data_IF_302219447849
#
_entry.id   IF_302219447849
#
_cell.length_a   1.000
_cell.length_b   1.000
_cell.length_c   1.000
_cell.angle_alpha   90.00
_cell.angle_beta   90.00
_cell.angle_gamma   90.00
#
_symmetry.space_group_name_H-M   'P 1'
#
loop_
_entity.id
_entity.type
_entity.pdbx_description
1 polymer ?
#
# COMPACT_ATOMS: atom_id res chain seq x y z
N UNK A 1 -9.70 48.46 -22.65
CA UNK A 1 -10.54 47.94 -21.97
C UNK A 1 -11.07 46.33 -22.86
N UNK A 2 -10.86 46.47 -24.06
CA UNK A 2 -11.53 44.96 -24.55
C UNK A 2 -10.77 43.77 -24.41
N UNK A 3 -8.87 44.11 -24.52
CA UNK A 3 -8.03 43.05 -24.62
C UNK A 3 -7.73 42.23 -22.97
N UNK A 4 -8.29 43.08 -21.81
CA UNK A 4 -7.91 42.43 -20.48
C UNK A 4 -9.16 41.78 -20.47
N UNK A 5 -10.05 42.06 -20.91
CA UNK A 5 -11.20 41.12 -20.33
C UNK A 5 -11.07 40.03 -21.56
N UNK A 6 -10.50 39.67 -22.78
CA UNK A 6 -10.20 38.85 -23.56
C UNK A 6 -9.09 37.44 -22.65
N UNK A 7 -8.06 38.36 -22.55
CA UNK A 7 -6.81 37.50 -21.65
C UNK A 7 -7.73 37.21 -20.30
N UNK A 8 -8.39 37.43 -19.67
CA UNK A 8 -9.03 37.06 -18.20
C UNK A 8 -9.57 35.68 -18.85
N UNK A 9 -10.56 36.09 -19.88
CA UNK A 9 -11.66 35.12 -20.12
C UNK A 9 -10.68 33.93 -20.57
N UNK A 10 -9.54 33.99 -21.64
CA UNK A 10 -8.57 32.87 -21.66
C UNK A 10 -7.62 32.36 -20.77
N UNK A 11 -7.67 32.70 -19.49
CA UNK A 11 -6.58 32.56 -18.36
C UNK A 11 -7.61 31.55 -17.47
N UNK A 12 -8.90 32.23 -17.25
CA UNK A 12 -10.03 30.89 -16.72
C UNK A 12 -10.47 29.87 -17.50
N UNK A 13 -10.19 29.97 -18.44
CA UNK A 13 -10.46 28.68 -19.42
C UNK A 13 -9.12 27.93 -19.35
N UNK A 14 -7.79 28.33 -19.70
CA UNK A 14 -6.88 27.39 -19.11
C UNK A 14 -6.93 27.19 -18.09
N UNK A 15 -6.98 27.71 -16.83
CA UNK A 15 -6.90 27.45 -15.08
C UNK A 15 -8.00 26.24 -14.85
N UNK A 16 -9.48 26.06 -15.68
CA UNK A 16 -10.08 25.55 -15.44
C UNK A 16 -9.65 23.88 -16.41
N UNK A 17 -9.44 24.02 -17.33
CA UNK A 17 -8.56 22.48 -18.60
C UNK A 17 -7.03 22.50 -17.36
N UNK A 18 -6.40 22.72 -17.13
CA UNK A 18 -5.07 22.69 -16.27
C UNK A 18 -5.84 21.88 -14.72
N UNK A 19 -6.84 22.49 -14.40
CA UNK A 19 -7.54 21.84 -13.17
C UNK A 19 -7.91 20.36 -13.63
N UNK A 20 -8.59 19.94 -14.78
CA UNK A 20 -9.06 18.79 -15.18
C UNK A 20 -7.95 18.13 -15.07
N UNK A 21 -7.26 18.55 -16.13
CA UNK A 21 -5.48 17.26 -16.25
C UNK A 21 -5.25 17.09 -15.34
N UNK A 22 -4.80 17.74 -13.88
CA UNK A 22 -4.34 17.28 -12.57
C UNK A 22 -5.59 16.55 -11.96
N UNK A 23 -6.77 16.64 -12.15
CA UNK A 23 -7.49 15.67 -11.67
C UNK A 23 -7.89 14.55 -11.91
N UNK A 24 -7.60 14.53 -13.43
CA UNK A 24 -7.73 12.86 -14.23
C UNK A 24 -5.98 12.23 -14.24
N UNK A 25 -5.40 12.96 -13.64
CA UNK A 25 -3.85 12.20 -13.22
C UNK A 25 -3.09 12.56 -14.54
N UNK A 26 -3.79 13.73 -15.50
CA UNK A 26 -2.64 13.65 -16.78
C UNK A 26 -1.64 14.71 -16.39
N UNK A 27 -0.55 14.07 -15.81
CA UNK A 27 0.27 15.33 -15.02
C UNK A 27 0.97 15.83 -16.13
N UNK A 28 1.83 15.06 -16.89
CA UNK A 28 2.69 15.72 -18.26
C UNK A 28 2.10 16.48 -18.88
N UNK A 29 0.50 16.77 -19.13
CA UNK A 29 0.12 17.65 -20.40
C UNK A 29 -0.60 18.66 -19.15
N UNK A 30 -0.59 18.45 -17.88
CA UNK A 30 -0.87 19.66 -17.05
C UNK A 30 0.12 20.51 -16.92
N UNK A 31 1.85 20.27 -16.88
CA UNK A 31 2.89 20.72 -17.08
C UNK A 31 3.13 20.95 -18.78
N UNK A 32 3.02 20.88 -19.45
CA UNK A 32 2.63 21.15 -20.88
C UNK A 32 1.80 22.46 -21.22
N UNK A 33 0.11 22.31 -20.48
CA UNK A 33 -0.64 23.08 -20.55
C UNK A 33 0.17 24.64 -19.63
N UNK A 34 0.80 24.17 -18.60
CA UNK A 34 1.36 25.21 -17.71
C UNK A 34 2.23 25.94 -18.41
N UNK A 35 3.49 25.32 -19.02
CA UNK A 35 4.29 26.23 -19.90
C UNK A 35 3.90 27.40 -21.17
N UNK A 36 2.70 26.69 -21.77
CA UNK A 36 2.14 27.33 -22.17
C UNK A 36 1.62 28.42 -22.15
N UNK A 37 0.72 28.09 -20.82
CA UNK A 37 0.11 29.48 -20.19
C UNK A 37 1.31 30.48 -19.70
N UNK A 38 2.24 29.98 -18.74
CA UNK A 38 3.92 30.24 -18.83
C UNK A 38 3.95 31.74 -19.87
N UNK A 39 4.31 31.10 -21.02
CA UNK A 39 4.94 31.70 -21.81
C UNK A 39 3.80 32.83 -22.42
N UNK A 40 3.26 32.73 -22.63
CA UNK A 40 1.94 33.67 -23.64
C UNK A 40 1.30 34.74 -22.18
N UNK A 41 1.01 34.38 -21.02
CA UNK A 41 -0.01 35.47 -20.53
C UNK A 41 1.58 35.47 -18.78
N UNK A 42 2.85 35.45 -19.09
CA UNK A 42 3.98 36.08 -17.98
C UNK A 42 3.22 36.91 -16.97
N UNK A 43 2.99 38.14 -17.18
CA UNK A 43 2.16 39.46 -17.08
C UNK A 43 1.21 39.28 -16.01
N UNK A 44 0.44 37.93 -16.26
CA UNK A 44 -0.79 38.28 -15.80
C UNK A 44 -1.40 37.06 -15.29
N UNK A 45 -0.44 36.27 -14.77
CA UNK A 45 -0.67 34.64 -13.61
C UNK A 45 -1.21 34.92 -12.70
N UNK A 46 -2.46 33.97 -12.36
CA UNK A 46 -2.93 34.00 -11.33
C UNK A 46 -1.79 33.37 -9.97
N UNK A 47 -2.24 33.26 -9.12
CA UNK A 47 -1.15 32.58 -8.30
C UNK A 47 -1.90 31.18 -8.12
N UNK A 48 -3.39 30.85 -8.33
CA UNK A 48 -4.13 29.47 -8.34
C UNK A 48 -3.40 28.61 -9.56
N UNK A 49 -2.69 28.90 -10.63
CA UNK A 49 -2.18 27.97 -11.99
C UNK A 49 -0.78 27.37 -11.19
N UNK A 50 0.33 28.07 -9.92
CA UNK A 50 1.27 27.56 -9.54
C UNK A 50 0.81 26.25 -8.57
N UNK A 51 0.05 26.18 -7.98
CA UNK A 51 -0.21 24.87 -6.93
C UNK A 51 -0.78 24.10 -8.17
N UNK A 52 -1.09 23.85 -9.13
CA UNK A 52 -1.76 22.92 -9.43
C UNK A 52 -0.50 21.85 -10.89
N UNK A 53 0.85 23.46 -11.30
CA UNK A 53 1.88 22.89 -11.50
C UNK A 53 3.08 22.19 -10.76
N UNK A 54 2.85 22.71 -9.39
CA UNK A 54 3.32 22.03 -8.46
C UNK A 54 2.90 20.75 -7.40
N UNK A 55 1.68 20.84 -7.44
CA UNK A 55 1.18 19.49 -7.70
C UNK A 55 1.32 18.38 -8.47
N UNK A 56 1.26 18.99 -10.22
CA UNK A 56 2.19 17.69 -11.06
C UNK A 56 3.60 17.52 -10.88
N UNK A 57 4.34 18.19 -10.39
CA UNK A 57 5.91 18.14 -10.28
C UNK A 57 5.43 17.45 -8.90
N UNK A 58 4.84 17.32 -8.32
CA UNK A 58 5.06 16.35 -7.38
C UNK A 58 4.65 14.92 -7.47
N UNK A 59 3.57 14.78 -8.07
CA UNK A 59 3.44 13.48 -8.65
C UNK A 59 4.13 12.89 -9.90
N UNK A 60 5.17 13.60 -10.47
CA UNK A 60 5.99 13.18 -11.16
C UNK A 60 7.53 13.03 -11.06
N UNK A 61 7.78 13.43 -9.67
CA UNK A 61 9.22 13.47 -9.21
C UNK A 61 9.84 14.43 -9.49
N UNK A 62 9.17 15.40 -9.76
CA UNK A 62 10.23 16.47 -11.41
C UNK A 62 10.72 17.54 -10.65
N UNK A 63 11.55 17.24 -9.46
CA UNK A 63 12.49 18.26 -8.57
C UNK A 63 13.07 19.91 -9.16
N UNK A 64 13.70 19.43 -9.99
CA UNK A 64 14.49 20.93 -10.87
C UNK A 64 13.44 21.50 -11.71
N UNK A 65 12.33 20.91 -12.35
CA UNK A 65 10.87 21.78 -12.80
C UNK A 65 10.41 22.52 -11.71
N UNK A 66 9.95 21.68 -10.42
CA UNK A 66 9.55 22.38 -9.34
C UNK A 66 9.89 23.12 -8.64
N UNK A 67 11.69 23.02 -8.43
CA UNK A 67 12.59 24.05 -7.99
C UNK A 67 12.74 25.90 -9.32
N UNK A 68 12.27 25.09 -10.71
CA UNK A 68 12.11 26.53 -11.30
C UNK A 68 10.79 27.51 -11.29
N UNK A 69 9.82 27.02 -11.04
CA UNK A 69 8.63 27.32 -11.00
C UNK A 69 8.58 27.65 -9.31
N UNK A 70 9.59 27.37 -8.09
CA UNK A 70 9.47 27.91 -7.00
C UNK A 70 10.36 29.63 -7.36
N UNK A 71 11.19 29.18 -7.81
CA UNK A 71 11.68 30.55 -8.54
C UNK A 71 10.88 31.80 -9.09
N UNK A 72 9.71 31.45 -9.75
CA UNK A 72 8.88 31.86 -10.57
C UNK A 72 7.83 32.83 -9.56
N UNK A 73 7.52 31.69 -8.37
CA UNK A 73 6.37 32.05 -7.77
C UNK A 73 7.05 33.25 -6.54
N UNK A 74 8.88 33.15 -6.70
CA UNK A 74 9.61 34.33 -6.04
C UNK A 74 9.68 35.49 -6.75
N UNK A 75 9.62 35.50 -7.81
CA UNK A 75 9.78 36.58 -8.77
C UNK A 75 8.66 37.23 -9.00
N UNK A 76 7.30 36.71 -9.18
CA UNK A 76 6.54 37.04 -9.00
C UNK A 76 5.05 37.62 -7.75
N UNK A 77 6.14 37.84 -6.74
CA UNK A 77 5.63 38.10 -5.34
C UNK A 77 4.58 37.09 -4.56
N UNK A 78 4.69 36.09 -5.10
CA UNK A 78 3.29 35.16 -4.39
C UNK A 78 3.89 34.17 -3.76
N UNK A 79 5.35 33.87 -2.79
CA UNK A 79 5.78 34.01 -2.21
C UNK A 79 5.26 33.45 -0.80
N UNK A 80 4.29 34.49 -0.49
CA UNK A 80 3.92 34.54 1.31
C UNK A 80 2.14 34.14 0.54
N UNK A 81 1.81 33.78 -0.29
CA UNK A 81 0.44 32.88 -0.72
C UNK A 81 0.19 31.35 0.29
N UNK A 82 -0.53 31.52 1.05
CA UNK A 82 -0.64 30.25 1.75
C UNK A 82 -0.97 28.96 0.76
N UNK A 83 -1.69 29.38 -0.37
CA UNK A 83 -1.54 28.03 -1.34
C UNK A 83 -0.63 27.62 -2.17
N UNK A 84 0.16 28.75 -2.78
CA UNK A 84 1.35 28.56 -3.07
C UNK A 84 2.40 27.85 -2.09
N UNK A 85 2.72 28.27 -1.01
CA UNK A 85 3.65 27.37 0.05
C UNK A 85 3.04 26.34 0.41
N UNK A 86 1.88 26.02 0.57
CA UNK A 86 1.57 24.60 0.66
C UNK A 86 1.74 23.47 -0.47
N UNK A 87 1.99 24.48 -1.60
CA UNK A 87 1.85 23.02 -2.70
C UNK A 87 3.31 22.85 -3.07
N UNK A 88 4.25 24.26 -2.72
CA UNK A 88 6.00 24.04 -2.33
C UNK A 88 6.36 23.18 -0.97
N UNK A 89 5.58 23.12 -0.06
CA UNK A 89 5.91 22.17 0.99
C UNK A 89 5.47 21.05 1.00
N UNK A 90 4.25 20.21 -0.08
CA UNK A 90 3.85 19.23 -0.29
C UNK A 90 4.86 18.82 -1.44
N UNK A 91 5.57 19.57 -2.06
CA UNK A 91 6.24 19.40 -3.67
C UNK A 91 7.61 18.81 -3.03
N UNK A 92 8.49 19.69 -2.36
CA UNK A 92 9.49 19.58 -1.83
C UNK A 92 9.48 18.11 -0.76
N UNK A 93 8.95 18.36 -0.06
CA UNK A 93 8.57 16.90 0.86
C UNK A 93 8.26 16.03 -0.19
N UNK A 94 7.71 15.12 -1.21
CA UNK A 94 7.64 14.19 -2.33
C UNK A 94 9.06 14.47 -2.80
N UNK A 95 9.49 15.42 -3.28
CA UNK A 95 10.44 15.33 -4.48
C UNK A 95 12.05 15.16 -4.14
N UNK A 96 12.34 16.05 -3.12
CA UNK A 96 13.40 16.33 -2.28
C UNK A 96 13.91 15.52 -1.20
N UNK A 97 13.60 16.10 -0.26
CA UNK A 97 13.51 15.83 1.17
C UNK A 97 12.67 16.46 1.86
N UNK A 98 12.59 15.77 2.84
CA UNK A 98 11.34 16.20 4.21
C UNK A 98 11.67 18.04 5.22
N UNK A 99 13.24 18.01 5.28
CA UNK A 99 14.15 18.83 5.78
C UNK A 99 13.86 20.33 4.68
N UNK A 100 13.74 19.89 3.91
CA UNK A 100 13.76 21.53 2.41
C UNK A 100 12.03 22.05 2.26
N UNK A 101 11.61 21.15 2.93
CA UNK A 101 9.86 20.96 3.06
C UNK A 101 9.79 22.14 4.83
N UNK A 102 10.51 21.29 4.95
CA UNK A 102 10.24 21.69 6.51
C UNK A 102 11.00 23.55 7.10
N UNK A 103 12.10 23.38 6.29
CA UNK A 103 12.31 25.13 6.19
C UNK A 103 11.63 25.87 5.28
N UNK A 104 10.95 25.60 4.55
CA UNK A 104 9.59 26.52 3.71
C UNK A 104 8.90 26.81 4.67
N UNK A 105 8.30 25.48 5.35
CA UNK A 105 7.19 25.74 6.36
C UNK A 105 7.89 27.06 7.27
N UNK A 106 8.63 26.58 7.75
CA UNK A 106 9.17 27.63 9.10
C UNK A 106 9.45 29.06 8.29
N UNK A 107 9.82 29.26 7.30
CA UNK A 107 9.82 30.46 6.45
C UNK A 107 8.69 31.36 6.17
N UNK A 108 7.41 30.50 5.90
CA UNK A 108 6.37 30.98 5.94
C UNK A 108 5.53 31.99 6.82
N UNK A 109 5.16 33.00 6.29
CA UNK A 109 5.24 34.36 7.30
C UNK A 109 3.75 34.22 7.84
N UNK A 110 2.69 33.70 7.17
CA UNK A 110 1.72 32.88 7.47
C UNK A 110 0.90 32.11 7.04
N UNK A 111 0.98 31.01 8.48
CA UNK A 111 0.21 29.37 8.60
C UNK A 111 -0.69 29.39 9.14
N UNK A 112 -1.82 29.50 8.19
CA UNK A 112 -3.45 29.12 8.03
C UNK A 112 -3.18 27.38 8.25
N UNK A 113 -4.08 26.97 8.50
CA UNK A 113 -4.15 25.52 9.14
C UNK A 113 -3.83 24.57 7.57
N UNK A 114 -4.61 25.18 6.36
CA UNK A 114 -3.50 24.09 5.14
C UNK A 114 -2.63 24.37 5.13
N UNK A 115 -1.12 25.50 5.32
CA UNK A 115 0.07 25.21 4.94
C UNK A 115 0.31 23.91 6.45
N UNK A 116 0.00 24.09 7.27
CA UNK A 116 -0.13 23.48 8.84
C UNK A 116 -0.42 21.77 8.36
N UNK A 117 -1.49 21.86 7.69
CA UNK A 117 -1.85 20.32 6.95
C UNK A 117 -0.79 19.47 6.12
N UNK A 118 -0.52 20.36 5.43
CA UNK A 118 1.08 20.37 4.16
C UNK A 118 1.79 19.61 4.66
N UNK A 119 2.69 20.30 6.04
CA UNK A 119 3.83 19.83 6.75
C UNK A 119 3.56 18.63 7.50
N UNK A 120 2.17 18.50 8.66
CA UNK A 120 1.68 17.65 8.77
C UNK A 120 1.98 16.47 7.83
N UNK A 121 1.11 15.78 6.72
CA UNK A 121 1.19 15.06 5.58
C UNK A 121 2.40 14.92 5.19
N UNK A 122 2.91 16.12 5.31
CA UNK A 122 4.49 15.32 4.53
C UNK A 122 5.25 14.42 5.70
N UNK A 123 5.47 14.61 6.54
CA UNK A 123 6.02 13.93 7.74
C UNK A 123 4.95 12.66 8.02
N UNK A 124 3.98 12.73 7.95
CA UNK A 124 3.11 11.13 8.23
C UNK A 124 3.13 9.95 7.01
N UNK A 125 3.58 10.88 5.49
CA UNK A 125 3.94 10.04 4.61
C UNK A 125 5.57 9.73 4.60
N UNK A 126 6.04 10.21 5.68
CA UNK A 126 7.64 9.89 5.13
C UNK A 126 7.95 8.91 6.93
N UNK A 127 6.94 8.06 7.10
CA UNK A 127 6.88 7.38 8.05
C UNK A 127 7.68 8.12 9.48
N UNK A 128 7.26 9.46 9.34
CA UNK A 128 7.79 10.22 10.20
C UNK A 128 6.67 10.97 11.56
N UNK A 129 5.50 9.79 11.93
CA UNK A 129 4.57 9.82 12.46
C UNK A 129 4.87 10.63 13.90
N UNK A 130 5.87 10.55 14.21
CA UNK A 130 6.51 11.33 15.44
C UNK A 130 6.08 12.70 15.04
N UNK A 131 7.62 13.46 14.46
CA UNK A 131 7.28 15.07 13.95
C UNK A 131 6.06 15.37 13.75
N UNK A 132 4.79 14.54 12.91
CA UNK A 132 3.55 15.26 12.32
C UNK A 132 2.91 15.27 13.90
N UNK A 133 3.11 14.24 14.93
CA UNK A 133 2.65 14.87 16.00
C UNK A 133 3.04 15.69 16.72
N UNK A 134 4.48 16.03 17.51
CA UNK A 134 4.66 17.01 17.54
C UNK A 134 4.09 18.89 17.00
N UNK A 135 4.33 18.79 15.43
CA UNK A 135 3.42 19.62 14.67
C UNK A 135 2.22 20.20 15.25
N UNK A 136 1.26 19.12 15.38
CA UNK A 136 0.09 18.97 15.67
C UNK A 136 -0.16 19.50 17.12
N UNK A 137 0.37 19.29 17.81
CA UNK A 137 0.54 19.89 19.28
C UNK A 137 1.09 21.05 19.26
N UNK A 138 1.62 21.54 18.67
CA UNK A 138 2.05 23.40 18.41
C UNK A 138 1.50 23.73 17.14
N UNK A 139 0.42 23.30 16.93
CA UNK A 139 -0.49 24.40 15.80
C UNK A 139 -1.35 25.58 17.04
N UNK A 140 -0.76 26.52 16.24
CA UNK A 140 -1.46 27.96 16.51
C UNK A 140 -2.84 28.41 16.02
N UNK A 141 -3.33 27.54 14.64
CA UNK A 141 -4.56 27.42 14.27
C UNK A 141 -5.91 26.29 14.79
N UNK A 142 -6.96 26.46 15.03
CA UNK A 142 -7.77 25.04 15.01
C UNK A 142 -7.41 24.17 13.70
N UNK A 143 -7.31 23.17 14.82
CA UNK A 143 -7.39 21.93 13.68
C UNK A 143 -8.73 21.61 12.47
N UNK A 144 -8.76 21.03 11.62
CA UNK A 144 -10.35 20.52 11.25
C UNK A 144 -10.05 19.46 10.62
N UNK A 145 -11.13 18.63 9.88
CA UNK A 145 -10.90 17.73 9.64
C UNK A 145 -9.91 16.79 8.96
N UNK A 146 -9.13 17.80 7.89
CA UNK A 146 -7.87 17.45 7.01
C UNK A 146 -7.05 17.35 7.91
N UNK A 147 -6.74 17.43 8.75
CA UNK A 147 -5.41 17.65 9.78
C UNK A 147 -5.96 16.61 10.94
N UNK A 148 -6.75 15.97 10.78
CA UNK A 148 -7.04 14.41 11.32
C UNK A 148 -6.90 13.63 10.55
N UNK A 149 -7.43 13.90 9.79
CA UNK A 149 -7.25 12.76 8.67
C UNK A 149 -5.89 12.72 8.13
N UNK A 150 -4.88 13.64 7.99
CA UNK A 150 -3.32 13.17 7.94
C UNK A 150 -2.27 12.36 9.27
N UNK A 151 -3.41 13.16 9.88
CA UNK A 151 -2.27 12.20 11.45
C UNK A 151 -2.77 10.87 11.28
N UNK A 152 -4.05 10.73 11.43
CA UNK A 152 -4.82 9.33 11.80
C UNK A 152 -4.58 8.49 10.24
N UNK A 153 -4.20 8.86 9.07
CA UNK A 153 -3.99 7.95 8.17
C UNK A 153 -1.87 7.72 8.00
N UNK A 154 -1.27 8.63 8.49
CA UNK A 154 -0.10 8.06 8.87
C UNK A 154 0.30 7.39 10.22
N UNK A 155 -0.75 7.31 10.98
CA UNK A 155 -0.58 6.62 12.18
C UNK A 155 -1.20 5.29 11.97
N UNK A 156 -1.92 4.62 10.59
CA UNK A 156 -2.79 4.09 10.10
C UNK A 156 -1.89 2.95 9.55
N UNK A 157 -0.41 3.49 9.14
CA UNK A 157 0.66 2.87 8.34
C UNK A 157 1.75 2.09 9.60
N UNK A 158 1.60 2.25 10.69
CA UNK A 158 2.52 1.85 11.85
C UNK A 158 1.77 0.86 13.02
N UNK A 159 2.75 -0.14 13.53
CA UNK A 159 1.73 -1.09 13.96
C UNK A 159 1.51 -0.36 15.13
N UNK A 160 2.24 0.05 15.73
CA UNK A 160 2.13 1.09 17.31
C UNK A 160 1.54 1.85 17.34
N UNK A 161 0.90 2.49 15.85
CA UNK A 161 0.33 3.54 15.57
C UNK A 161 -1.42 3.58 15.47
N UNK A 162 -1.63 1.92 15.50
CA UNK A 162 -2.94 1.91 15.02
C UNK A 162 -3.60 1.92 16.17
N UNK A 163 -3.84 1.86 17.37
CA UNK A 163 -4.39 2.22 18.56
C UNK A 163 -4.23 3.91 18.86
N UNK A 164 -3.20 4.74 18.70
CA UNK A 164 -3.22 5.73 18.34
C UNK A 164 -4.41 6.48 17.46
N UNK A 165 -4.35 5.83 16.08
CA UNK A 165 -5.23 6.84 15.31
C UNK A 165 -6.55 6.55 15.76
N UNK A 166 -7.23 5.65 16.40
CA UNK A 166 -8.35 5.72 16.92
C UNK A 166 -8.80 6.58 18.26
N UNK A 167 -7.25 6.48 18.79
CA UNK A 167 -7.76 7.77 19.80
C UNK A 167 -8.03 8.58 19.69
N UNK A 168 -7.04 9.48 18.34
CA UNK A 168 -7.26 10.59 17.01
C UNK A 168 -8.95 10.64 16.78
N UNK A 169 -9.21 9.94 16.04
CA UNK A 169 -10.38 9.77 15.81
C UNK A 169 -11.37 9.66 16.69
N UNK A 170 -11.24 9.29 17.94
CA UNK A 170 -12.32 9.83 18.87
C UNK A 170 -12.15 11.41 19.56
N UNK A 171 -10.88 11.88 19.37
CA UNK A 171 -10.73 13.46 19.83
C UNK A 171 -11.68 13.91 18.49
N UNK A 172 -11.58 14.05 17.70
CA UNK A 172 -12.09 14.20 16.36
C UNK A 172 -13.50 14.74 17.27
N UNK A 173 -14.20 13.73 17.16
CA UNK A 173 -15.34 13.39 16.95
C UNK A 173 -15.87 14.71 18.45
N UNK A 174 -15.04 14.56 19.61
CA UNK A 174 -15.36 15.39 20.66
C UNK A 174 -14.91 16.79 20.08
N UNK A 175 -13.97 16.62 19.15
CA UNK A 175 -14.36 18.49 18.79
C UNK A 175 -15.25 18.94 17.69
N UNK A 176 -16.24 18.05 17.67
CA UNK A 176 -17.77 17.90 16.68
C UNK A 176 -17.33 17.87 15.08
N UNK A 177 -16.10 17.43 15.10
CA UNK A 177 -15.22 17.40 13.27
C UNK A 177 -16.32 15.68 13.06
N UNK A 178 -16.57 16.20 11.39
CA UNK A 178 -17.30 15.02 10.74
C UNK A 178 -16.16 14.30 10.48
N UNK A 179 -15.97 12.68 10.59
CA UNK A 179 -15.57 11.83 10.13
C UNK A 179 -16.04 11.88 8.34
N UNK A 180 -15.22 11.68 7.45
CA UNK A 180 -15.35 11.68 5.77
C UNK A 180 -14.88 10.42 5.43
N UNK A 181 -15.15 10.01 4.56
CA UNK A 181 -14.69 8.67 3.36
C UNK A 181 -12.96 8.92 3.32
N UNK A 182 -12.06 9.64 3.63
CA UNK A 182 -10.68 9.59 4.02
C UNK A 182 -10.79 9.32 5.52
N UNK A 183 -11.40 9.86 6.59
CA UNK A 183 -10.96 9.24 7.69
C UNK A 183 -11.56 7.62 8.04
N UNK A 184 -12.48 7.27 7.32
CA UNK A 184 -13.25 6.00 7.16
C UNK A 184 -12.42 4.95 6.74
N UNK A 185 -11.29 5.42 5.60
CA UNK A 185 -10.60 4.71 5.06
C UNK A 185 -9.29 4.65 5.63
N UNK A 186 -8.81 5.21 6.25
CA UNK A 186 -7.72 5.09 7.14
C UNK A 186 -8.17 4.82 8.60
N UNK A 187 -9.38 4.97 8.94
CA UNK A 187 -9.22 3.67 10.44
C UNK A 187 -9.63 2.30 9.83
N UNK A 188 -10.05 1.60 8.84
CA UNK A 188 -10.22 0.72 8.33
C UNK A 188 -8.69 -0.24 8.30
N UNK A 189 -7.67 0.73 7.81
CA UNK A 189 -6.72 0.50 7.59
C UNK A 189 -5.39 0.01 9.17
N UNK A 190 -6.45 0.92 9.75
CA UNK A 190 -5.65 0.52 11.62
C UNK A 190 -6.64 -0.71 11.97
N UNK A 191 -7.75 -0.78 11.58
CA UNK A 191 -8.63 -2.03 11.89
C UNK A 191 -7.78 -3.35 11.34
N UNK A 192 -7.27 -3.10 10.19
CA UNK A 192 -6.40 -4.57 9.77
C UNK A 192 -5.24 -4.70 10.37
N UNK A 193 -4.58 -3.99 11.15
CA UNK A 193 -3.85 -4.47 11.59
C UNK A 193 -4.04 -4.68 12.67
N UNK A 194 -5.27 -3.97 13.79
CA UNK A 194 -6.07 -4.46 15.52
C UNK A 194 -6.49 -5.49 15.44
N UNK A 195 -7.28 -6.16 14.10
CA UNK A 195 -8.05 -7.28 14.07
C UNK A 195 -9.48 -7.11 14.61
N UNK A 196 -9.17 -5.63 14.80
CA UNK A 196 -10.65 -5.75 15.93
C UNK A 196 -12.23 -5.45 14.83
N UNK A 197 -12.75 -6.62 14.61
CA UNK A 197 -14.22 -6.89 14.05
C UNK A 197 -15.67 -5.38 15.06
N UNK A 198 -15.08 -5.54 16.43
CA UNK A 198 -16.35 -4.45 16.45
C UNK A 198 -15.93 -2.89 16.09
N UNK A 199 -14.78 -2.68 16.11
CA UNK A 199 -14.63 -1.60 15.68
C UNK A 199 -15.12 -1.20 14.19
N UNK A 200 -14.71 -2.19 13.21
CA UNK A 200 -15.21 -2.47 11.77
C UNK A 200 -16.43 -2.34 11.59
N UNK A 201 -17.01 -2.86 12.43
CA UNK A 201 -18.75 -3.01 12.52
C UNK A 201 -19.50 -1.49 13.39
N UNK A 202 -18.40 -0.48 13.77
CA UNK A 202 -18.79 0.62 14.58
C UNK A 202 -18.70 1.89 13.28
N UNK A 203 -17.60 1.41 12.29
CA UNK A 203 -17.28 2.27 11.33
C UNK A 203 -18.18 2.35 10.21
N UNK A 204 -18.29 1.28 9.70
CA UNK A 204 -20.07 0.28 9.01
C UNK A 204 -21.13 1.24 9.10
N UNK A 205 -21.70 0.84 10.48
CA UNK A 205 -22.82 1.13 10.89
C UNK A 205 -22.66 3.44 11.08
N UNK A 206 -21.54 3.49 10.98
CA UNK A 206 -21.25 4.86 11.01
C UNK A 206 -21.62 5.26 9.24
N UNK A 207 -21.02 4.78 8.29
CA UNK A 207 -20.70 4.85 7.02
C UNK A 207 -22.50 4.99 6.59
N UNK A 208 -23.07 3.89 6.92
CA UNK A 208 -24.40 3.98 6.66
C UNK A 208 -25.28 4.99 6.71
N UNK A 209 -25.46 5.38 8.35
CA UNK A 209 -26.14 6.79 8.61
C UNK A 209 -25.59 8.12 8.31
N UNK A 210 -24.05 8.07 7.93
CA UNK A 210 -23.60 9.28 7.17
C UNK A 210 -23.93 9.00 5.61
N UNK A 211 -24.49 8.38 5.10
CA UNK A 211 -24.63 8.35 3.74
C UNK A 211 -22.99 8.20 2.65
N UNK A 212 -22.18 7.97 3.27
CA UNK A 212 -20.90 7.46 2.83
C UNK A 212 -20.93 6.17 2.35
N UNK A 213 -21.82 5.12 3.08
CA UNK A 213 -21.56 3.42 2.38
C UNK A 213 -21.71 3.07 0.96
N UNK A 214 -22.79 4.08 0.25
CA UNK A 214 -22.52 3.89 -1.55
C UNK A 214 -21.44 3.55 -2.18
N UNK A 215 -20.07 4.37 -1.53
CA UNK A 215 -18.53 4.57 -1.85
C UNK A 215 -17.95 3.04 -2.51
N UNK A 216 -17.55 2.98 -3.61
CA UNK A 216 -17.21 1.68 -4.37
C UNK A 216 -16.10 1.50 -3.07
N UNK A 217 -14.96 2.54 -2.97
CA UNK A 217 -13.72 2.49 -2.37
C UNK A 217 -13.79 2.05 -1.29
N UNK A 218 -14.84 2.54 -0.02
CA UNK A 218 -15.32 2.36 1.09
C UNK A 218 -15.86 0.60 1.22
N UNK A 219 -16.60 0.09 0.28
CA UNK A 219 -17.14 -1.45 0.43
C UNK A 219 -15.71 -2.40 -0.13
N UNK A 220 -15.58 -1.98 -0.86
CA UNK A 220 -14.25 -2.65 -0.95
C UNK A 220 -12.98 -2.78 -0.01
N UNK A 221 -12.49 -1.88 0.61
CA UNK A 221 -12.27 -2.06 2.38
C UNK A 221 -12.65 -2.98 2.96
N UNK A 222 -14.19 -2.28 3.38
CA UNK A 222 -15.02 -2.87 4.45
C UNK A 222 -14.99 -4.82 3.97
N UNK A 223 -14.99 -5.13 2.67
CA UNK A 223 -14.53 -6.32 2.50
C UNK A 223 -13.30 -7.25 3.04
N UNK A 224 -12.20 -5.82 2.48
CA UNK A 224 -10.89 -6.43 2.79
C UNK A 224 -10.73 -7.08 4.61
N UNK A 225 -11.10 -5.68 5.09
CA UNK A 225 -11.35 -5.90 6.27
C UNK A 225 -11.95 -6.92 6.95
N UNK A 226 -13.32 -7.29 6.76
CA UNK A 226 -14.04 -8.18 7.46
C UNK A 226 -13.55 -9.64 7.27
N UNK A 227 -13.04 -10.13 5.81
CA UNK A 227 -11.97 -10.67 5.15
C UNK A 227 -11.21 -11.25 6.19
N UNK A 228 -10.17 -10.15 6.81
CA UNK A 228 -9.20 -10.42 7.27
C UNK A 228 -9.15 -10.75 8.62
N UNK A 229 -10.43 -9.99 9.47
CA UNK A 229 -10.91 -10.86 10.42
C UNK A 229 -11.83 -12.08 10.31
N UNK A 230 -11.70 -12.55 9.45
CA UNK A 230 -12.63 -13.65 9.33
C UNK A 230 -13.79 -13.70 9.40
N UNK A 231 -14.39 -12.76 9.42
CA UNK A 231 -15.80 -12.62 9.13
C UNK A 231 -16.41 -12.37 7.64
N UNK A 232 -16.42 -13.95 7.05
CA UNK A 232 -16.49 -13.87 5.45
C UNK A 232 -17.73 -13.93 5.21
N UNK A 233 -18.78 -13.95 5.68
CA UNK A 233 -20.29 -13.98 5.50
C UNK A 233 -20.35 -12.53 5.84
N UNK A 234 -20.14 -11.65 6.58
CA UNK A 234 -19.97 -10.23 6.22
C UNK A 234 -19.57 -9.19 5.64
N UNK A 235 -18.38 -9.80 4.64
CA UNK A 235 -17.73 -9.40 3.95
C UNK A 235 -18.09 -9.94 2.44
N UNK A 236 -18.83 -11.36 2.06
CA UNK A 236 -19.88 -11.23 1.32
C UNK A 236 -21.16 -10.90 1.48
N UNK A 237 -21.69 -10.63 2.32
CA UNK A 237 -22.53 -9.75 2.38
C UNK A 237 -22.87 -8.04 1.72
N UNK A 238 -21.43 -7.48 2.10
CA UNK A 238 -21.06 -6.15 1.62
C UNK A 238 -20.97 -6.54 0.56
N UNK A 239 -19.68 -7.24 -0.37
CA UNK A 239 -19.81 -7.30 -1.71
C UNK A 239 -21.57 -7.29 -2.18
N UNK A 240 -22.35 -8.80 -1.82
CA UNK A 240 -23.90 -9.12 -2.29
C UNK A 240 -24.28 -7.55 -2.28
N UNK A 241 -24.30 -6.70 -1.93
CA UNK A 241 -25.31 -4.79 -1.56
C UNK A 241 -24.40 -4.46 -2.85
N UNK A 242 -23.51 -3.94 -3.16
CA UNK A 242 -22.79 -3.53 -4.28
C UNK A 242 -23.45 -3.72 -5.64
N UNK A 243 -24.13 -2.50 -5.75
CA UNK A 243 -24.68 -2.02 -7.15
C UNK A 243 -24.03 -2.24 -8.39
N UNK A 244 -22.85 -2.29 -8.54
CA UNK A 244 -21.56 -2.35 -9.47
C UNK A 244 -20.61 -2.59 -8.51
N UNK A 245 -19.53 -4.21 -8.92
CA UNK A 245 -18.70 -4.83 -8.46
C UNK A 245 -17.50 -4.37 -9.41
N UNK A 246 -16.67 -3.66 -9.16
CA UNK A 246 -15.42 -3.57 -10.03
C UNK A 246 -14.08 -4.43 -9.30
N UNK A 247 -12.97 -4.77 -9.91
CA UNK A 247 -11.82 -5.94 -9.95
C UNK A 247 -11.64 -5.77 -8.54
N UNK A 248 -11.25 -4.70 -7.62
CA UNK A 248 -11.05 -4.47 -6.45
C UNK A 248 -11.86 -5.34 -5.21
N UNK A 249 -13.34 -5.06 -5.61
CA UNK A 249 -14.35 -6.11 -4.57
C UNK A 249 -14.25 -7.46 -4.60
N UNK A 250 -14.12 -7.83 -6.18
CA UNK A 250 -14.21 -8.96 -6.67
C UNK A 250 -12.67 -9.62 -5.84
N UNK A 251 -11.85 -8.95 -6.42
CA UNK A 251 -10.18 -9.43 -5.28
C UNK A 251 -9.42 -9.68 -4.42
N UNK A 252 -10.53 -8.49 -3.78
CA UNK A 252 -11.19 -8.21 -1.99
C UNK A 252 -11.73 -9.67 -1.94
N UNK A 253 -12.56 -10.35 -1.68
CA UNK A 253 -13.71 -11.12 -1.89
C UNK A 253 -12.99 -12.35 -2.04
N UNK A 254 -12.22 -12.49 -2.86
CA UNK A 254 -11.24 -13.38 -3.44
C UNK A 254 -10.42 -13.87 -2.54
N UNK A 255 -9.38 -13.20 -2.31
CA UNK A 255 -8.45 -12.73 -1.57
C UNK A 255 -8.47 -13.40 0.14
N UNK A 256 -9.76 -12.86 0.25
CA UNK A 256 -10.12 -13.28 1.69
C UNK A 256 -10.85 -14.75 1.86
N UNK A 257 -11.56 -15.29 0.80
CA UNK A 257 -12.07 -16.67 0.95
C UNK A 257 -10.49 -17.32 0.88
N UNK A 258 -9.62 -17.22 0.11
CA UNK A 258 -8.20 -17.66 -0.24
C UNK A 258 -7.39 -17.96 1.32
N UNK A 259 -7.86 -16.18 2.02
CA UNK A 259 -6.56 -16.30 3.20
C UNK A 259 -6.90 -17.24 4.66
N UNK A 260 -8.29 -17.36 4.44
CA UNK A 260 -8.94 -17.97 5.39
C UNK A 260 -9.22 -20.42 5.17
N UNK A 261 -8.36 -20.28 3.61
CA UNK A 261 -8.14 -21.86 3.45
C UNK A 261 -9.71 -21.97 2.77
N UNK A 262 -10.90 -21.13 2.21
CA UNK A 262 -11.69 -21.56 2.20
C UNK A 262 -11.37 -21.32 0.32
N UNK A 263 -10.57 -22.40 -0.36
CA UNK A 263 -10.22 -22.07 -1.48
C UNK A 263 -11.33 -22.66 -2.68
N UNK A 264 -12.13 -23.61 -2.31
CA UNK A 264 -13.37 -23.87 -3.50
C UNK A 264 -13.85 -22.76 -3.41
N UNK A 265 -14.67 -22.21 -2.59
CA UNK A 265 -15.47 -21.22 -2.53
C UNK A 265 -14.38 -19.65 -3.14
N UNK A 266 -13.57 -19.89 -3.23
CA UNK A 266 -12.28 -18.64 -3.78
C UNK A 266 -12.46 -18.89 -5.17
N UNK A 267 -12.37 -20.18 -5.70
CA UNK A 267 -12.37 -20.33 -7.39
C UNK A 267 -13.91 -20.54 -7.62
N UNK A 268 -14.83 -20.58 -7.08
CA UNK A 268 -16.43 -19.88 -7.51
C UNK A 268 -16.61 -18.63 -7.66
N UNK A 269 -16.32 -17.97 -6.39
CA UNK A 269 -16.13 -16.12 -6.56
C UNK A 269 -15.27 -16.29 -8.08
N UNK A 270 -14.47 -16.41 -8.22
CA UNK A 270 -13.29 -16.51 -9.19
C UNK A 270 -14.03 -16.22 -10.71
N UNK A 271 -15.06 -17.58 -11.21
CA UNK A 271 -15.58 -18.27 -12.00
C UNK A 271 -17.00 -17.31 -12.14
N UNK A 272 -17.33 -16.39 -11.14
CA UNK A 272 -18.69 -15.93 -10.66
C UNK A 272 -18.11 -14.45 -11.44
N UNK A 273 -17.03 -13.84 -11.48
CA UNK A 273 -16.38 -12.50 -11.78
C UNK A 273 -15.84 -12.84 -13.34
N UNK A 274 -15.38 -14.22 -13.64
CA UNK A 274 -15.05 -14.43 -15.33
C UNK A 274 -16.80 -14.59 -16.08
N UNK A 275 -17.79 -15.04 -15.31
CA UNK A 275 -18.87 -14.72 -15.98
C UNK A 275 -19.74 -13.34 -15.81
N UNK A 276 -19.17 -12.59 -15.21
CA UNK A 276 -19.50 -10.83 -15.30
C UNK A 276 -18.72 -10.40 -16.36
N UNK A 277 -17.85 -10.89 -16.75
CA UNK A 277 -17.26 -10.24 -17.97
C UNK A 277 -16.34 -9.47 -17.17
N UNK A 278 -16.07 -9.17 -15.35
CA UNK A 278 -14.89 -8.24 -15.07
C UNK A 278 -13.54 -8.86 -15.52
N UNK A 279 -12.68 -8.79 -16.06
CA UNK A 279 -11.38 -8.64 -16.54
C UNK A 279 -10.44 -9.17 -15.36
N UNK A 280 -9.97 -10.23 -15.09
CA UNK A 280 -9.11 -10.47 -13.73
C UNK A 280 -7.85 -9.59 -13.76
N UNK A 281 -7.22 -8.85 -12.46
CA UNK A 281 -5.70 -8.57 -12.53
C UNK A 281 -4.56 -9.23 -12.13
N UNK A 282 -3.21 -8.78 -11.72
CA UNK A 282 -2.25 -9.48 -11.02
C UNK A 282 -3.09 -9.86 -9.62
N UNK A 283 -3.29 -8.82 -9.12
CA UNK A 283 -4.20 -9.07 -7.53
C UNK A 283 -5.36 -10.09 -7.57
N UNK A 284 -5.85 -10.23 -8.40
CA UNK A 284 -7.17 -11.79 -8.33
C UNK A 284 -6.28 -12.85 -9.04
N UNK A 285 -5.48 -13.08 -9.49
CA UNK A 285 -4.60 -14.39 -9.98
C UNK A 285 -3.70 -14.36 -8.84
N UNK A 286 -3.03 -13.52 -7.61
CA UNK A 286 -2.61 -13.77 -6.29
C UNK A 286 -3.57 -14.70 -5.52
N UNK A 287 -5.14 -13.73 -5.58
CA UNK A 287 -5.70 -14.51 -4.53
C UNK A 287 -6.17 -15.96 -4.85
N UNK A 288 -6.26 -16.12 -6.28
CA UNK A 288 -6.29 -17.35 -6.62
C UNK A 288 -5.12 -18.88 -6.64
N UNK A 289 -4.27 -18.43 -6.96
CA UNK A 289 -2.84 -19.27 -6.51
C UNK A 289 -2.80 -19.62 -4.97
N UNK A 290 -3.41 -18.19 -4.39
CA UNK A 290 -2.71 -18.41 -2.96
C UNK A 290 -4.03 -19.34 -2.77
N UNK A 291 -5.24 -19.42 -3.06
CA UNK A 291 -5.87 -20.35 -2.96
C UNK A 291 -5.73 -21.94 -3.58
N UNK A 292 -5.51 -22.03 -4.26
CA UNK A 292 -4.99 -23.18 -5.29
C UNK A 292 -3.83 -24.17 -3.68
N UNK A 293 -2.71 -23.01 -3.27
CA UNK A 293 -1.48 -23.46 -2.67
C UNK A 293 -2.20 -23.93 -0.99
N UNK A 294 -2.98 -23.05 -0.34
CA UNK A 294 -3.65 -23.64 0.74
C UNK A 294 -4.24 -25.41 0.37
N UNK A 295 -4.78 -25.00 -0.78
CA UNK A 295 -5.77 -26.61 -0.78
C UNK A 295 -4.60 -27.76 -1.38
N UNK A 296 -3.93 -27.27 -1.85
CA UNK A 296 -2.57 -28.31 -1.99
C UNK A 296 -3.34 -28.70 -4.17
N UNK A 297 -3.76 -27.74 -4.29
CA UNK A 297 -4.35 -27.70 -6.04
C UNK A 297 -3.15 -27.51 -6.98
N UNK A 298 -2.38 -28.23 -7.67
CA UNK A 298 -0.80 -27.91 -8.10
C UNK A 298 -1.18 -27.86 -9.65
N UNK A 299 -2.23 -28.70 -10.22
CA UNK A 299 -2.45 -28.69 -11.44
C UNK A 299 -3.29 -27.61 -11.81
N UNK A 300 -4.59 -26.80 -10.81
CA UNK A 300 -5.29 -25.86 -10.76
C UNK A 300 -4.26 -24.59 -10.89
N UNK A 301 -3.27 -24.66 -10.07
CA UNK A 301 -2.48 -23.74 -10.01
C UNK A 301 -1.70 -23.33 -11.11
N UNK A 302 -0.89 -24.46 -11.73
CA UNK A 302 -0.13 -24.01 -12.66
C UNK A 302 -1.42 -23.57 -13.95
N UNK A 303 -2.25 -24.42 -14.10
CA UNK A 303 -3.21 -24.15 -15.46
C UNK A 303 -3.82 -22.28 -15.57
N UNK A 304 -4.09 -22.18 -13.51
CA UNK A 304 -4.21 -20.49 -13.58
C UNK A 304 -3.28 -19.59 -14.11
N UNK A 305 -2.18 -20.38 -13.27
CA UNK A 305 -0.51 -19.71 -14.02
C UNK A 305 -0.47 -19.17 -15.24
N UNK A 306 -0.65 -20.31 -15.73
CA UNK A 306 -0.35 -20.06 -17.44
C UNK A 306 -1.38 -18.94 -18.43
N UNK A 307 -2.92 -19.51 -17.71
CA UNK A 307 -4.17 -18.77 -18.36
C UNK A 307 -4.00 -17.09 -18.23
N UNK A 308 -2.79 -16.94 -16.88
CA UNK A 308 -3.09 -15.54 -16.35
C UNK A 308 -2.11 -14.66 -17.35
N UNK A 309 -1.05 -15.27 -17.84
CA UNK A 309 0.03 -14.12 -19.03
C UNK A 309 -1.06 -14.87 -20.30
N UNK A 310 -0.95 -15.56 -20.73
CA UNK A 310 -1.60 -16.29 -22.59
C UNK A 310 -3.00 -15.39 -22.99
N UNK A 311 -3.92 -15.34 -21.34
CA UNK A 311 -5.50 -15.20 -21.85
C UNK A 311 -5.66 -13.68 -21.61
N UNK A 312 -4.60 -13.08 -20.49
CA UNK A 312 -5.22 -11.96 -19.24
C UNK A 312 -4.46 -10.88 -20.20
N UNK A 313 -2.74 -11.63 -20.41
CA UNK A 313 -2.03 -10.51 -20.85
C UNK A 313 -1.57 -9.79 -19.64
N UNK A 314 -1.70 -10.76 -18.05
CA UNK A 314 -1.27 -10.34 -17.02
C UNK A 314 0.14 -10.20 -16.63
N UNK A 315 1.04 -9.44 -16.38
CA UNK A 315 2.62 -10.01 -16.30
C UNK A 315 2.99 -10.99 -14.86
N UNK A 316 3.30 -11.59 -14.68
CA UNK A 316 3.28 -12.56 -13.46
C UNK A 316 4.48 -11.66 -12.48
N UNK A 317 4.44 -11.55 -11.47
CA UNK A 317 5.39 -11.15 -10.43
C UNK A 317 6.02 -11.69 -9.61
N UNK A 318 6.81 -11.87 -8.46
CA UNK A 318 7.75 -12.76 -7.59
C UNK A 318 6.77 -13.25 -6.85
N UNK A 319 5.57 -12.77 -6.13
CA UNK A 319 4.75 -13.18 -5.78
C UNK A 319 3.66 -14.46 -6.53
N UNK A 320 3.27 -14.01 -7.56
CA UNK A 320 2.85 -14.96 -8.11
C UNK A 320 3.95 -16.43 -8.59
N UNK A 321 4.82 -15.89 -8.50
CA UNK A 321 5.44 -16.95 -8.99
C UNK A 321 6.05 -17.67 -7.29
N UNK A 322 5.83 -16.99 -6.52
CA UNK A 322 6.72 -18.02 -5.03
C UNK A 322 5.14 -18.74 -4.70
N UNK A 323 4.02 -18.57 -5.05
CA UNK A 323 2.87 -19.09 -4.93
C UNK A 323 2.72 -20.51 -5.94
N UNK A 324 3.28 -20.46 -7.18
CA UNK A 324 3.08 -21.50 -7.76
C UNK A 324 4.17 -22.44 -7.12
N UNK A 325 5.21 -21.85 -6.54
CA UNK A 325 6.45 -22.30 -6.04
C UNK A 325 6.31 -23.08 -4.81
N UNK A 326 5.55 -22.42 -4.23
CA UNK A 326 4.95 -23.19 -2.55
C UNK A 326 3.80 -24.33 -2.88
N UNK A 327 2.63 -24.45 -3.84
CA UNK A 327 1.97 -25.36 -3.99
C UNK A 327 2.54 -26.59 -4.73
N UNK A 328 3.66 -26.26 -5.73
CA UNK A 328 4.01 -26.94 -6.20
C UNK A 328 4.94 -28.06 -5.11
N UNK A 329 5.68 -27.21 -4.51
CA UNK A 329 6.77 -27.57 -3.29
C UNK A 329 6.05 -28.40 -1.72
N UNK A 330 4.60 -28.08 -1.46
CA UNK A 330 3.97 -28.49 -0.91
C UNK A 330 3.68 -30.07 -1.49
N UNK A 331 2.88 -29.82 -2.59
CA UNK A 331 2.47 -31.31 -3.25
C UNK A 331 3.56 -32.27 -3.59
N UNK A 332 4.67 -32.14 -3.18
CA UNK A 332 6.52 -32.76 -3.45
C UNK A 332 6.97 -32.78 -5.11
N UNK A 333 6.08 -31.85 -5.84
CA UNK A 333 6.69 -31.77 -7.07
C UNK A 333 8.25 -30.56 -6.96
N UNK A 334 8.94 -31.44 -5.87
CA UNK A 334 10.14 -30.63 -5.80
C UNK A 334 11.08 -29.84 -6.93
N UNK A 335 11.30 -30.68 -7.90
CA UNK A 335 12.16 -30.41 -9.23
C UNK A 335 11.81 -29.88 -10.13
N UNK A 336 9.78 -29.80 -9.95
CA UNK A 336 9.11 -28.65 -11.07
C UNK A 336 9.00 -27.27 -10.42
N UNK A 337 9.02 -27.89 -8.89
CA UNK A 337 9.51 -26.25 -8.42
C UNK A 337 10.68 -25.58 -8.51
N UNK A 338 11.77 -25.90 -8.32
CA UNK A 338 13.41 -25.73 -8.79
C UNK A 338 13.42 -25.36 -10.47
N UNK A 339 12.61 -25.89 -11.28
CA UNK A 339 12.52 -26.11 -12.42
C UNK A 339 12.12 -24.33 -12.67
N UNK A 340 11.16 -23.82 -11.99
CA UNK A 340 10.36 -22.79 -11.97
C UNK A 340 11.37 -21.61 -11.66
N UNK A 341 11.84 -21.93 -10.29
CA UNK A 341 12.47 -20.73 -9.68
C UNK A 341 13.84 -20.56 -10.50
N UNK A 342 14.66 -21.90 -11.84
CA UNK A 342 15.37 -21.54 -12.62
C UNK A 342 14.84 -20.11 -13.63
N UNK A 343 13.72 -20.58 -13.79
CA UNK A 343 13.51 -20.68 -15.51
C UNK A 343 12.47 -18.94 -14.88
N UNK A 344 12.20 -18.29 -13.73
CA UNK A 344 11.79 -17.63 -14.01
C UNK A 344 12.19 -15.89 -14.18
N UNK A 345 11.97 -14.80 -14.64
CA UNK A 345 12.24 -13.62 -15.59
C UNK A 345 12.95 -12.60 -14.42
N UNK A 346 11.95 -12.93 -13.26
CA UNK A 346 12.18 -11.92 -12.08
C UNK A 346 12.71 -12.11 -10.78
N UNK A 347 13.27 -11.62 -10.04
CA UNK A 347 14.10 -12.02 -9.14
C UNK A 347 13.29 -13.15 -8.17
N UNK A 348 13.67 -13.67 -7.83
CA UNK A 348 13.86 -14.41 -6.62
C UNK A 348 13.67 -14.00 -5.66
N UNK A 349 12.55 -13.93 -4.66
CA UNK A 349 12.63 -14.45 -3.16
C UNK A 349 12.78 -15.22 -1.85
N UNK A 350 13.09 -14.55 -1.29
CA UNK A 350 13.36 -15.68 0.05
C UNK A 350 11.88 -16.53 0.23
N UNK A 351 10.77 -15.73 0.00
CA UNK A 351 9.52 -16.62 0.14
C UNK A 351 9.92 -17.87 -1.24
N UNK A 352 10.05 -17.82 -1.90
CA UNK A 352 10.59 -19.29 -2.76
C UNK A 352 10.93 -19.59 -3.06
N UNK A 353 12.38 -19.29 -2.13
CA UNK A 353 12.98 -20.40 -1.41
C UNK A 353 12.91 -20.96 -0.28
N UNK A 354 12.48 -20.25 0.48
CA UNK A 354 12.30 -20.45 1.93
C UNK A 354 10.76 -22.06 1.81
N UNK A 355 9.50 -21.43 0.65
CA UNK A 355 8.84 -22.44 0.42
C UNK A 355 9.60 -24.06 0.31
N UNK A 356 10.43 -24.13 -0.93
CA UNK A 356 11.40 -24.69 -1.44
C UNK A 356 12.02 -25.62 -0.29
N UNK A 357 12.92 -25.07 0.92
CA UNK A 357 13.26 -25.45 1.76
C UNK A 357 12.59 -26.06 2.37
N UNK A 358 11.45 -25.52 3.31
CA UNK A 358 10.41 -26.40 3.99
C UNK A 358 9.92 -27.26 3.67
N UNK A 359 9.38 -27.45 2.09
CA UNK A 359 9.08 -28.79 1.62
C UNK A 359 10.12 -29.84 1.66
N UNK A 360 11.36 -29.41 1.70
CA UNK A 360 12.24 -30.46 1.05
C UNK A 360 12.62 -30.85 2.90
N UNK A 361 12.33 -30.20 3.58
CA UNK A 361 12.05 -31.04 4.92
C UNK A 361 11.13 -32.18 5.35
N UNK A 362 10.14 -31.85 4.76
CA UNK A 362 8.91 -33.05 4.19
C UNK A 362 9.22 -34.07 3.47
N UNK A 363 9.68 -33.91 2.42
CA UNK A 363 9.79 -35.10 1.76
C UNK A 363 11.55 -35.60 1.70
N UNK A 364 12.71 -35.48 2.72
CA UNK A 364 13.69 -35.76 2.74
C UNK A 364 14.93 -35.53 1.84
N UNK A 365 14.63 -34.18 0.47
CA UNK A 365 15.25 -33.99 -0.45
C UNK A 365 16.66 -32.90 -0.45
N UNK A 366 17.81 -34.13 0.20
CA UNK A 366 18.70 -33.13 0.76
C UNK A 366 19.81 -31.80 0.19
N UNK A 367 19.54 -32.63 -1.52
CA UNK A 367 20.17 -31.40 -2.35
C UNK A 367 20.00 -30.17 -2.77
N UNK A 368 17.93 -30.41 -3.25
CA UNK A 368 17.77 -29.59 -3.29
C UNK A 368 17.12 -28.69 -2.20
N UNK A 369 17.66 -29.17 -0.75
CA UNK A 369 17.33 -28.11 0.49
C UNK A 369 19.12 -27.25 0.55
N UNK A 370 20.15 -28.16 0.03
CA UNK A 370 21.25 -27.27 0.42
C UNK A 370 21.27 -26.19 -0.86
N UNK A 371 20.74 -26.46 -2.13
CA UNK A 371 20.56 -25.31 -3.32
C UNK A 371 19.61 -23.52 -2.43
N UNK A 372 18.53 -24.38 -1.45
CA UNK A 372 17.97 -23.39 -1.80
C UNK A 372 18.28 -22.70 0.18
N UNK A 373 18.70 -23.64 0.76
CA UNK A 373 19.37 -22.80 1.78
C UNK A 373 20.58 -22.03 1.21
N UNK A 374 21.71 -23.12 0.56
CA UNK A 374 22.90 -21.42 0.28
C UNK A 374 21.85 -20.30 -0.43
N UNK A 375 20.95 -20.10 -1.19
CA UNK A 375 20.18 -19.03 -1.81
C UNK A 375 19.67 -18.46 -1.14
N UNK A 376 19.24 -18.86 0.49
CA UNK A 376 18.49 -18.26 1.32
C UNK A 376 19.87 -17.32 2.74
N UNK A 377 20.80 -17.92 2.56
CA UNK A 377 21.91 -17.11 2.93
C UNK A 377 22.26 -16.43 2.70
N UNK A 378 21.64 -16.19 1.38
CA UNK A 378 22.80 -14.41 0.22
C UNK A 378 21.67 -13.98 0.20
N UNK A 379 20.22 -13.98 0.46
CA UNK A 379 18.85 -13.02 0.48
C UNK A 379 18.98 -12.83 1.79
N UNK A 380 18.79 -13.70 2.80
CA UNK A 380 18.60 -13.27 4.35
C UNK A 380 20.04 -13.95 5.27
N UNK A 381 20.62 -13.15 5.14
CA UNK A 381 22.07 -14.03 5.56
C UNK A 381 22.17 -13.85 7.21
N UNK A 382 21.00 -12.93 7.88
CA UNK A 382 21.07 -12.95 9.47
C UNK A 382 20.37 -13.62 9.89
N UNK A 383 18.93 -14.04 9.08
CA UNK A 383 17.58 -15.03 9.33
C UNK A 383 18.12 -16.50 9.88
N UNK A 384 18.26 -16.56 11.41
CA UNK A 384 18.57 -17.95 11.77
C UNK A 384 17.34 -19.02 11.70
N UNK A 385 16.16 -18.68 10.99
CA UNK A 385 15.31 -19.84 11.13
C UNK A 385 15.60 -20.51 9.68
N UNK A 386 16.62 -20.12 8.54
CA UNK A 386 17.27 -21.10 7.49
C UNK A 386 18.49 -21.73 7.46
N UNK A 387 18.88 -21.10 8.81
CA UNK A 387 20.01 -21.94 9.49
C UNK A 387 19.55 -23.42 10.29
N UNK A 388 18.38 -23.35 11.18
CA UNK A 388 17.86 -24.18 11.44
C UNK A 388 17.19 -25.28 10.93
N UNK A 389 16.48 -24.88 10.04
CA UNK A 389 15.94 -25.67 9.14
C UNK A 389 16.98 -26.37 8.41
N UNK A 390 17.71 -26.24 7.49
CA UNK A 390 18.65 -26.66 7.29
C UNK A 390 19.49 -27.88 7.82
N UNK A 391 20.18 -27.49 8.86
CA UNK A 391 20.61 -28.16 10.36
C UNK A 391 19.48 -29.34 10.54
N UNK A 392 18.50 -29.66 10.71
CA UNK A 392 17.39 -30.10 10.48
C UNK A 392 17.16 -31.03 9.47
N UNK A 393 17.39 -30.55 8.40
CA UNK A 393 17.35 -31.73 7.20
C UNK A 393 18.04 -32.62 7.17
N UNK A 394 19.62 -32.14 7.50
CA UNK A 394 20.93 -32.84 7.66
C UNK A 394 20.74 -33.74 8.98
N UNK A 395 20.59 -33.60 10.03
CA UNK A 395 20.14 -34.36 11.26
C UNK A 395 18.93 -35.69 10.80
N UNK A 396 17.62 -35.26 9.69
CA UNK A 396 16.94 -36.57 9.60
C UNK A 396 17.75 -36.94 8.59
N UNK A 397 18.60 -37.05 8.11
CA UNK A 397 18.82 -38.07 6.94
C UNK A 397 20.82 -38.30 7.67
N UNK A 398 20.95 -37.98 8.77
CA UNK A 398 22.14 -38.59 9.50
C UNK A 398 23.28 -38.12 9.07
N UNK A 399 23.42 -36.96 8.65
CA UNK A 399 24.12 -36.01 8.12
C UNK A 399 24.50 -34.78 9.52
N UNK A 400 25.11 -35.72 10.32
CA UNK A 400 24.96 -34.80 11.68
C UNK A 400 26.20 -33.83 11.70
N UNK A 401 27.84 -34.40 11.44
CA UNK A 401 28.62 -33.09 10.73
C UNK A 401 28.28 -31.98 10.08
N UNK A 402 27.42 -31.99 9.49
CA UNK A 402 27.16 -30.39 8.12
C UNK A 402 26.07 -30.16 9.51
N UNK A 403 25.11 -31.04 10.04
CA UNK A 403 24.31 -29.87 10.55
C UNK A 403 25.07 -29.54 12.02
N UNK A 404 26.25 -30.16 12.48
CA UNK A 404 26.58 -29.25 13.63
C UNK A 404 27.42 -28.39 12.99
N UNK A 405 28.19 -28.19 11.96
CA UNK A 405 29.16 -27.13 11.31
C UNK A 405 27.72 -26.00 11.22
N UNK A 406 26.62 -26.18 10.51
CA UNK A 406 25.81 -24.80 10.33
C UNK A 406 25.52 -24.50 11.98
N UNK A 407 25.36 -24.50 12.88
CA UNK A 407 24.68 -24.74 14.19
C UNK A 407 26.22 -23.70 14.67
N UNK A 408 27.40 -24.45 14.61
CA UNK A 408 28.75 -23.69 14.63
C UNK A 408 28.68 -22.02 13.99
N UNK A 409 28.65 -22.47 12.83
CA UNK A 409 28.29 -21.27 12.20
C UNK A 409 27.54 -20.02 12.38
N UNK A 410 26.25 -20.30 12.98
CA UNK A 410 24.77 -19.48 13.04
C UNK A 410 25.37 -19.07 15.06
N UNK A 411 25.93 -19.25 15.60
CA UNK A 411 26.43 -19.17 16.72
C UNK A 411 27.86 -18.20 16.62
N UNK A 412 28.83 -18.33 15.41
CA UNK A 412 30.01 -17.65 15.90
C UNK A 412 29.01 -16.41 14.87
N UNK A 413 27.63 -16.31 14.37
CA UNK A 413 27.60 -14.81 13.81
C UNK A 413 26.32 -14.37 14.97
N UNK A 414 26.35 -14.74 15.92
CA UNK A 414 25.77 -14.49 17.20
C UNK A 414 24.11 -14.14 17.18
N UNK A 415 23.97 -15.33 16.39
CA UNK A 415 22.10 -15.08 15.65
C UNK A 415 21.87 -16.39 17.02
N UNK A 416 20.32 -15.40 17.59
CA UNK A 416 19.99 -16.05 18.48
C UNK A 416 18.56 -16.39 18.21
N UNK A 417 18.32 -17.84 18.39
CA UNK A 417 16.86 -18.29 18.06
C UNK A 417 15.81 -17.67 18.74
N UNK A 418 15.10 -17.48 18.55
CA UNK A 418 13.29 -17.02 19.90
C UNK A 418 13.07 -18.31 20.37
N UNK A 419 12.88 -18.52 21.79
CA UNK A 419 12.59 -19.87 22.33
C UNK A 419 11.19 -19.89 21.90
N UNK A 420 10.90 -21.03 21.36
CA UNK A 420 9.54 -21.31 21.22
C UNK A 420 8.49 -21.32 22.40
N UNK A 421 7.52 -20.03 22.48
CA UNK A 421 6.75 -20.07 23.68
C UNK A 421 5.42 -20.61 23.43
N UNK A 422 4.36 -20.84 23.73
CA UNK A 422 2.98 -21.22 23.80
C UNK A 422 2.52 -20.58 24.85
N UNK A 423 1.53 -19.55 25.13
CA UNK A 423 0.83 -19.24 25.67
C UNK A 423 -0.82 -19.51 25.86
N UNK A 424 -1.19 -20.44 27.39
CA UNK A 424 -2.78 -20.74 27.22
C UNK A 424 -3.47 -19.71 28.06
N UNK A 425 -4.03 -18.58 27.29
CA UNK A 425 -5.06 -18.00 27.76
C UNK A 425 -6.09 -18.55 28.29
N UNK A 426 -6.31 -18.60 29.89
CA UNK A 426 -7.01 -18.98 30.76
C UNK A 426 -8.10 -17.89 30.51
N UNK A 427 -9.46 -17.45 29.76
CA UNK A 427 -10.11 -17.02 30.43
C UNK A 427 -10.89 -17.47 31.80
N UNK A 428 -11.07 -16.24 32.30
CA UNK A 428 -11.40 -16.30 33.59
C UNK A 428 -13.11 -15.96 33.64
#
# INVERSE_FOLDING_TARGET
>A
MSSFSSNFKLLLSYTKLLTSQVNQGKHEQALSLFHQIHSTLSHSLDPFVFPLALKSCAALSFSQLGATIHAHTIKASFGSNPFVACALVDMYGKCVSVEYARQLFDESPERNVVVWNSMISVYAHCDDVGRALELFRVMDVEPNSSTFNAIIAGLAETEDGFSKAVLRYREMGRMGLKPNLITVLALLRACLGMGDVNLIEQIHGYSIRNDIDPDPQLRSGLIEAYGRCGCLEKAHLVFLSMRNRDVVAWSSLISAYAFHGQARTALEVFEQMQKANIKPDGITFLGVLKACSHAGLADEAQMYFSRMSVHYGVEASSDHYACLIDVLSRSGRLHQAYDVIRKMPVKVTAKAWGALLASCRTYGEVELAEIAGRALFEVEPENPANFVILARIYSSNGRFEEAEKLRREMIKRGMKTAPGSSWVVHQD
#
